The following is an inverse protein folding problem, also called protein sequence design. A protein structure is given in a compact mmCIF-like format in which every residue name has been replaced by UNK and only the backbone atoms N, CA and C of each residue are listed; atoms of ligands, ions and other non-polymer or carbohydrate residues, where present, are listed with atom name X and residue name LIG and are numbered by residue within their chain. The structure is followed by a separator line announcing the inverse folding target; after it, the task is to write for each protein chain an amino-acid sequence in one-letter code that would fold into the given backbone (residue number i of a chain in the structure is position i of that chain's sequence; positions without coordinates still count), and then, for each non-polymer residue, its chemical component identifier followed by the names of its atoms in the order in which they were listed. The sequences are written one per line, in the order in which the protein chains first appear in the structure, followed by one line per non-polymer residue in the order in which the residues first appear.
data_IF_713078076087
#
_entry.id   IF_713078076087
#
_cell.length_a   1.000
_cell.length_b   1.000
_cell.length_c   1.000
_cell.angle_alpha   90.00
_cell.angle_beta   90.00
_cell.angle_gamma   90.00
#
_symmetry.space_group_name_H-M   'P 1'
#
loop_
_entity.id
_entity.type
_entity.pdbx_description
1 polymer ?
#
# COMPACT_ATOMS: atom_id res chain seq x y z
N UNK A 1 1.36 -15.93 19.00
CA UNK A 1 0.83 -14.68 19.38
C UNK A 1 2.04 -13.19 19.07
N UNK A 2 2.41 -13.39 17.32
CA UNK A 2 3.73 -12.56 17.33
C UNK A 2 3.64 -12.49 15.07
N UNK A 3 3.06 -13.37 14.43
CA UNK A 3 3.57 -13.49 13.11
C UNK A 3 3.60 -12.65 11.97
N UNK A 4 1.88 -12.23 12.18
CA UNK A 4 1.33 -11.07 11.03
C UNK A 4 0.33 -10.40 11.59
N UNK A 5 0.53 -8.85 11.88
CA UNK A 5 -0.78 -8.25 12.31
C UNK A 5 -1.20 -7.14 11.26
N UNK A 6 -1.27 -7.63 10.03
CA UNK A 6 -1.95 -6.89 8.74
C UNK A 6 -3.25 -6.53 9.43
N UNK A 7 -3.84 -4.96 9.14
CA UNK A 7 -5.06 -4.13 9.70
C UNK A 7 -5.82 -4.00 7.89
N UNK A 8 -7.00 -4.03 8.02
CA UNK A 8 -7.77 -3.36 6.63
C UNK A 8 -8.77 -2.82 7.45
N UNK A 9 -8.82 -1.30 6.80
CA UNK A 9 -9.51 -0.19 7.20
C UNK A 9 -10.40 0.25 5.64
N UNK A 10 -11.29 0.16 5.92
CA UNK A 10 -12.34 1.08 4.65
C UNK A 10 -12.69 2.42 5.21
N UNK A 11 -12.26 3.18 4.43
CA UNK A 11 -12.07 4.90 4.81
C UNK A 11 -13.08 5.85 3.39
N UNK A 12 -13.61 6.77 3.37
CA UNK A 12 -14.56 7.54 2.61
C UNK A 12 -13.38 8.49 1.93
N UNK A 13 -12.62 8.60 2.11
CA UNK A 13 -11.82 9.83 1.82
C UNK A 13 -10.20 9.53 1.97
N UNK A 14 -9.52 11.06 1.60
CA UNK A 14 -8.00 10.78 1.88
C UNK A 14 -7.74 11.73 3.37
N UNK A 15 -8.79 12.37 4.09
CA UNK A 15 -8.74 12.58 5.28
C UNK A 15 -8.60 12.03 6.54
N UNK A 16 -9.53 10.94 5.99
CA UNK A 16 -9.79 9.87 7.33
C UNK A 16 -8.55 8.58 6.76
N UNK A 17 -7.93 8.28 5.19
CA UNK A 17 -7.24 7.61 5.37
C UNK A 17 -6.05 8.10 6.18
N UNK A 18 -5.36 9.61 5.93
CA UNK A 18 -3.97 10.08 6.69
C UNK A 18 -4.51 10.18 7.87
N UNK A 19 -5.94 9.98 8.56
CA UNK A 19 -5.99 9.72 9.92
C UNK A 19 -5.47 8.46 10.62
N UNK A 20 -6.03 7.39 9.52
CA UNK A 20 -6.06 6.22 10.08
C UNK A 20 -4.49 5.78 9.83
N UNK A 21 -3.88 6.37 9.35
CA UNK A 21 -1.84 6.38 9.48
C UNK A 21 -1.33 6.80 9.68
N UNK A 22 -1.77 7.97 10.29
CA UNK A 22 -1.18 8.74 11.25
C UNK A 22 -1.55 8.14 13.12
N UNK A 23 -2.40 7.03 13.10
CA UNK A 23 -2.81 6.13 14.29
C UNK A 23 -1.28 4.77 14.24
N UNK A 24 -1.45 4.59 12.95
CA UNK A 24 -0.46 3.58 12.85
C UNK A 24 1.15 4.06 12.76
N UNK A 25 1.33 5.13 12.45
CA UNK A 25 3.06 5.82 12.81
C UNK A 25 3.63 5.92 14.05
N UNK A 26 4.56 5.51 14.48
CA UNK A 26 5.23 5.10 15.74
C UNK A 26 6.21 6.42 16.07
N UNK A 27 4.91 7.71 16.45
CA UNK A 27 6.22 8.72 16.47
C UNK A 27 7.13 9.60 15.46
N UNK A 28 8.02 8.95 14.37
CA UNK A 28 8.31 9.89 13.21
C UNK A 28 7.21 10.16 12.22
N UNK A 29 7.19 11.67 11.84
CA UNK A 29 6.27 11.69 10.65
C UNK A 29 6.86 12.13 9.21
N UNK A 30 7.84 10.79 9.46
CA UNK A 30 8.40 10.71 7.46
C UNK A 30 7.39 9.55 6.92
N UNK A 31 6.94 9.58 5.78
CA UNK A 31 6.63 8.79 4.88
C UNK A 31 7.35 8.43 3.69
N UNK A 32 7.84 7.03 3.91
CA UNK A 32 8.41 6.78 2.33
C UNK A 32 7.30 6.36 1.39
N UNK A 33 7.10 7.16 0.21
CA UNK A 33 5.86 7.20 -0.63
C UNK A 33 6.61 6.26 -2.05
N UNK A 34 5.81 5.30 -2.68
CA UNK A 34 5.85 5.11 -3.80
C UNK A 34 5.71 6.31 -5.19
N UNK A 35 6.46 5.80 -6.03
CA UNK A 35 5.82 6.99 -7.36
C UNK A 35 4.52 6.65 -7.53
N UNK A 36 4.06 5.68 -8.03
CA UNK A 36 2.34 5.39 -7.73
C UNK A 36 1.49 5.98 -6.59
N UNK A 37 1.97 6.21 -5.71
CA UNK A 37 1.00 7.22 -4.66
C UNK A 37 1.23 8.32 -5.03
N UNK A 38 2.51 8.91 -5.47
CA UNK A 38 2.31 10.48 -6.21
C UNK A 38 1.30 10.94 -6.84
N UNK A 39 1.17 9.55 -8.19
CA UNK A 39 0.66 9.92 -9.25
C UNK A 39 -0.50 9.88 -9.14
N UNK A 40 -1.37 8.82 -8.30
CA UNK A 40 -2.58 8.29 -8.30
C UNK A 40 -3.47 8.85 -6.85
N UNK A 41 -3.01 9.45 -5.78
CA UNK A 41 -3.57 9.67 -4.72
C UNK A 41 -2.81 11.19 -3.95
N UNK A 42 -2.65 12.22 -5.02
CA UNK A 42 -1.94 13.27 -4.51
C UNK A 42 -2.80 14.13 -3.33
N UNK A 43 -4.10 13.65 -3.20
CA UNK A 43 -4.78 14.48 -2.30
C UNK A 43 -4.55 13.69 -0.83
N UNK A 44 -3.97 12.45 -0.98
CA UNK A 44 -4.07 11.75 0.52
C UNK A 44 -2.72 12.35 0.92
N UNK A 45 -1.21 12.45 -0.28
CA UNK A 45 -0.52 13.29 0.50
C UNK A 45 -0.54 14.41 1.00
N UNK A 46 -1.35 15.24 0.16
CA UNK A 46 -1.45 16.78 0.76
C UNK A 46 -2.02 16.67 2.62
N UNK A 47 -3.46 15.37 2.54
CA UNK A 47 -4.05 15.18 3.50
C UNK A 47 -2.91 14.92 4.88
N UNK A 48 -2.01 13.73 4.37
CA UNK A 48 -1.11 13.84 5.46
C UNK A 48 0.37 15.08 5.77
N UNK A 49 0.70 15.78 4.48
CA UNK A 49 1.43 16.78 4.85
C UNK A 49 0.73 18.27 6.01
N UNK A 50 -0.92 18.28 5.91
CA UNK A 50 -1.97 19.16 6.84
C UNK A 50 -1.75 18.68 8.64
N UNK A 51 -1.54 16.70 8.24
CA UNK A 51 -1.18 15.92 9.97
C UNK A 51 0.03 16.62 10.32
N UNK A 52 1.24 17.02 9.29
CA UNK A 52 2.31 17.07 9.90
C UNK A 52 3.23 16.08 9.39
N UNK A 53 3.25 15.08 8.11
CA UNK A 53 3.58 14.22 7.65
C UNK A 53 4.64 14.90 6.75
N UNK A 54 6.20 14.29 6.52
CA UNK A 54 6.88 14.82 5.27
C UNK A 54 6.85 13.97 4.39
N UNK A 55 6.08 13.32 3.32
CA UNK A 55 6.05 12.46 2.28
C UNK A 55 7.68 13.09 1.35
N UNK A 56 8.24 11.61 1.25
CA UNK A 56 9.14 11.56 0.53
C UNK A 56 9.42 10.52 -0.46
N UNK A 57 9.99 10.74 -2.01
CA UNK A 57 10.05 9.41 -2.80
C UNK A 57 11.50 9.15 -2.67
N UNK A 58 11.79 7.62 -2.52
CA UNK A 58 13.06 7.06 -2.97
C UNK A 58 13.63 7.24 -3.89
N UNK A 59 15.14 7.93 -4.49
CA UNK A 59 15.91 7.38 -5.79
C UNK A 59 16.32 6.04 -5.47
N UNK A 60 16.88 5.57 -4.39
CA UNK A 60 17.84 4.13 -3.83
C UNK A 60 17.22 3.71 -2.99
N UNK A 61 17.24 2.12 -3.11
CA UNK A 61 16.66 1.47 -1.78
C UNK A 61 17.31 1.71 -0.53
N UNK A 62 18.92 2.36 -0.88
CA UNK A 62 19.10 2.65 0.71
C UNK A 62 18.82 3.26 1.65
N UNK A 63 18.30 4.46 0.86
CA UNK A 63 17.20 5.18 1.34
C UNK A 63 15.99 5.02 2.37
N UNK A 64 15.26 3.62 1.74
CA UNK A 64 13.98 3.11 2.23
C UNK A 64 14.40 1.99 3.37
N UNK A 65 15.62 1.56 3.00
CA UNK A 65 15.98 0.32 4.42
C UNK A 65 15.70 0.74 5.80
N UNK A 66 14.53 -0.18 5.85
CA UNK A 66 14.42 -0.20 7.82
C UNK A 66 14.12 1.17 8.18
N UNK A 67 13.23 1.62 7.26
CA UNK A 67 12.68 3.08 7.39
C UNK A 67 11.09 2.86 8.07
N UNK A 68 10.41 3.76 9.06
CA UNK A 68 9.43 3.12 10.02
C UNK A 68 8.10 2.84 8.87
N UNK A 69 7.74 3.85 8.13
CA UNK A 69 6.63 3.61 7.37
C UNK A 69 6.93 4.02 5.86
N UNK A 70 6.48 3.46 5.00
CA UNK A 70 6.24 3.06 3.71
C UNK A 70 5.12 3.44 3.30
N UNK A 71 4.45 4.12 2.28
CA UNK A 71 2.89 3.75 1.67
C UNK A 71 2.96 3.91 0.03
N UNK A 72 2.04 2.73 -0.01
CA UNK A 72 2.29 2.14 -1.55
C UNK A 72 0.99 2.14 -2.13
N UNK A 73 0.17 2.42 -3.29
CA UNK A 73 -0.52 2.05 -4.25
C UNK A 73 -0.92 0.73 -4.90
N UNK A 74 -1.93 -0.02 -4.51
CA UNK A 74 -2.18 -1.39 -4.91
C UNK A 74 -2.50 -0.44 -6.88
N UNK A 75 -2.10 -1.97 -7.39
CA UNK A 75 -2.87 -2.19 -9.27
C UNK A 75 -3.98 -2.76 -8.69
N UNK A 76 -4.27 -3.41 -8.12
CA UNK A 76 -5.87 -4.27 -7.42
C UNK A 76 -5.39 -4.95 -6.23
N UNK A 77 -6.72 -5.17 -5.63
CA UNK A 77 -6.57 -6.23 -4.28
C UNK A 77 -7.19 -7.03 -4.93
N UNK A 78 -7.24 -8.37 -3.56
CA UNK A 78 -8.02 -9.67 -3.98
C UNK A 78 -8.48 -10.07 -2.31
N UNK A 79 -9.80 -10.28 -2.68
CA UNK A 79 -10.41 -10.36 -1.18
C UNK A 79 -10.78 -12.01 -0.95
N UNK A 80 -10.27 -12.96 -2.12
CA UNK A 80 -10.29 -14.13 -1.74
C UNK A 80 -8.92 -14.63 -1.06
N UNK A 81 -8.10 -13.79 -0.93
CA UNK A 81 -6.42 -14.14 -0.78
C UNK A 81 -6.38 -13.07 0.50
N UNK A 82 -7.18 -12.37 0.41
CA UNK A 82 -6.14 -10.93 1.43
C UNK A 82 -5.46 -9.89 0.64
N UNK A 83 -5.03 -10.38 -0.51
CA UNK A 83 -4.06 -9.90 -1.59
C UNK A 83 -4.18 -8.32 -1.83
N UNK A 84 -2.76 -8.06 -2.34
CA UNK A 84 -2.77 -6.63 -2.88
C UNK A 84 -1.86 -7.10 -3.82
N UNK A 85 -1.88 -6.46 -5.06
CA UNK A 85 -1.04 -6.58 -6.49
C UNK A 85 -0.16 -5.53 -6.40
N UNK A 86 0.77 -5.47 -6.43
CA UNK A 86 1.96 -4.26 -6.15
C UNK A 86 2.94 -4.20 -7.82
N UNK A 87 3.35 -3.05 -8.51
CA UNK A 87 3.90 -2.75 -9.44
C UNK A 87 4.29 -1.54 -9.72
N UNK A 88 5.71 -1.57 -9.39
CA UNK A 88 6.71 -0.03 -9.43
C UNK A 88 7.78 -0.56 -10.24
N UNK A 89 7.76 0.42 -11.71
CA UNK A 89 8.57 0.56 -12.48
C UNK A 89 10.20 1.08 -12.00
N UNK A 90 10.11 1.74 -10.77
CA UNK A 90 11.21 2.39 -10.49
C UNK A 90 11.56 1.11 -8.83
N UNK A 91 13.16 1.41 -9.23
CA UNK A 91 13.76 0.27 -7.67
C UNK A 91 13.31 1.17 -6.96
N UNK A 92 13.88 2.58 -6.49
CA UNK A 92 13.52 3.18 -5.33
C UNK A 92 12.01 3.11 -4.56
N UNK A 93 10.78 3.14 -5.42
CA UNK A 93 9.62 3.07 -5.35
C UNK A 93 9.51 1.24 -4.94
N UNK A 94 10.03 0.42 -5.59
CA UNK A 94 9.79 -0.83 -5.81
C UNK A 94 10.00 -0.79 -4.12
N UNK A 95 11.17 -0.34 -3.34
CA UNK A 95 11.97 -0.58 -2.25
C UNK A 95 10.99 -0.49 -0.95
N UNK A 96 10.14 0.96 -1.27
CA UNK A 96 9.42 0.94 -0.36
C UNK A 96 8.19 -0.47 -0.04
N UNK A 97 7.68 -1.01 -1.16
CA UNK A 97 6.42 -2.02 -1.21
C UNK A 97 7.75 -3.00 0.17
N UNK A 98 8.96 -3.03 -0.21
CA UNK A 98 9.62 -4.36 -0.06
C UNK A 98 10.65 -3.95 1.62
N UNK A 99 10.96 -3.07 2.09
CA UNK A 99 12.29 -2.26 2.81
C UNK A 99 11.54 -1.53 4.02
N UNK A 100 10.25 -1.32 4.09
CA UNK A 100 9.78 -0.44 5.13
C UNK A 100 9.74 -1.43 6.25
N UNK A 101 9.53 -1.24 7.22
CA UNK A 101 9.05 -1.78 8.55
C UNK A 101 7.17 -1.85 8.79
N UNK A 102 6.87 -0.82 8.43
CA UNK A 102 5.22 -0.97 8.59
C UNK A 102 4.89 -0.42 6.57
N UNK A 103 4.28 -1.28 6.38
CA UNK A 103 4.03 -1.03 4.68
C UNK A 103 2.36 -0.68 5.15
N UNK A 104 1.94 0.82 4.50
CA UNK A 104 0.34 0.64 4.41
C UNK A 104 0.28 0.72 3.30
N UNK A 105 -0.59 0.02 2.21
CA UNK A 105 -0.88 -0.35 0.89
C UNK A 105 -2.42 0.36 1.16
N UNK A 106 -2.74 1.54 0.10
CA UNK A 106 -3.95 2.01 -0.62
C UNK A 106 -4.10 1.18 -1.43
N UNK A 107 -6.17 1.04 -1.83
CA UNK A 107 -6.35 0.43 -2.72
C UNK A 107 -7.58 1.04 -3.57
N UNK A 108 -8.22 1.55 -4.09
CA UNK A 108 -9.52 1.82 -4.78
C UNK A 108 -10.31 1.17 -4.34
N UNK A 109 -11.51 1.50 -3.78
CA UNK A 109 -12.68 0.22 -3.57
C UNK A 109 -12.88 -0.22 -5.01
N UNK A 110 -13.02 0.26 -5.91
CA UNK A 110 -13.23 -0.29 -7.25
C UNK A 110 -12.02 -1.40 -7.89
N UNK A 111 -11.05 -1.42 -7.20
CA UNK A 111 -9.83 -1.81 -7.49
C UNK A 111 -9.87 -3.62 -6.37
N UNK A 112 -11.18 -3.31 -5.56
CA UNK A 112 -10.79 -4.41 -4.61
C UNK A 112 -11.77 -5.73 -5.73
N UNK A 113 -11.21 -7.13 -6.14
CA UNK A 113 -11.44 -8.33 -6.85
C UNK A 113 -11.87 -9.28 -6.07
N UNK A 114 -12.98 -10.16 -6.13
CA UNK A 114 -13.57 -11.13 -5.64
C UNK A 114 -12.41 -12.60 -5.52
N UNK A 115 -12.39 -12.77 -6.39
CA UNK A 115 -11.23 -14.07 -6.62
C UNK A 115 -9.90 -13.92 -7.70
N UNK A 116 -9.01 -14.56 -7.28
CA UNK A 116 -7.85 -14.38 -7.93
C UNK A 116 -7.61 -14.57 -9.27
N UNK A 117 -9.08 -15.08 -9.81
CA UNK A 117 -9.30 -15.23 -11.21
C UNK A 117 -9.46 -13.84 -11.93
N UNK A 118 -10.19 -13.25 -11.29
CA UNK A 118 -10.03 -11.82 -11.79
C UNK A 118 -8.91 -10.96 -12.04
N UNK A 119 -7.92 -11.20 -11.26
CA UNK A 119 -6.68 -10.60 -11.37
C UNK A 119 -5.77 -10.57 -12.75
N UNK A 120 -6.24 -11.48 -13.29
CA UNK A 120 -5.60 -11.89 -15.13
C UNK A 120 -6.24 -10.35 -15.89
N UNK A 121 -6.94 -9.51 -15.84
CA UNK A 121 -6.73 -8.57 -16.76
C UNK A 121 -6.36 -7.51 -15.86
N UNK A 122 -5.63 -7.50 -14.77
CA UNK A 122 -4.91 -6.37 -13.89
C UNK A 122 -2.94 -6.71 -14.67
N UNK A 123 -3.00 -7.82 -14.62
CA UNK A 123 -1.66 -8.65 -14.97
C UNK A 123 -1.48 -8.35 -16.04
N UNK A 124 -2.50 -8.53 -17.09
CA UNK A 124 -2.41 -8.25 -18.64
C UNK A 124 -2.12 -6.91 -18.45
N UNK A 125 -2.85 -5.54 -18.27
CA UNK A 125 -2.42 -4.51 -18.13
C UNK A 125 -1.00 -4.26 -17.76
N UNK A 126 -0.95 -4.44 -16.77
CA UNK A 126 1.04 -4.31 -16.05
C UNK A 126 1.81 -4.87 -16.87
N UNK A 127 1.73 -5.92 -17.41
CA UNK A 127 2.23 -6.89 -19.09
C UNK A 127 2.55 -5.42 -19.98
N UNK A 128 1.41 -5.49 -20.31
CA UNK A 128 1.29 -4.53 -21.55
C UNK A 128 1.83 -2.90 -21.41
N UNK A 129 1.95 -2.90 -20.07
CA UNK A 129 2.75 -1.57 -19.74
C UNK A 129 4.12 -1.36 -19.70
N UNK A 130 4.70 -3.05 -19.84
CA UNK A 130 6.04 -3.34 -19.87
C UNK A 130 6.57 -3.23 -18.35
N UNK A 131 6.21 -3.78 -17.73
CA UNK A 131 6.36 -3.60 -16.21
C UNK A 131 6.97 -5.49 -16.23
N UNK A 132 8.34 -5.47 -15.82
CA UNK A 132 9.03 -6.71 -15.60
C UNK A 132 8.46 -7.89 -14.93
N UNK A 133 7.46 -7.24 -13.87
CA UNK A 133 7.23 -7.38 -12.81
C UNK A 133 5.76 -7.92 -11.96
N UNK A 134 5.07 -8.45 -11.27
CA UNK A 134 4.01 -7.97 -10.27
C UNK A 134 4.39 -8.75 -8.98
N UNK A 135 3.93 -7.97 -7.94
CA UNK A 135 4.15 -8.87 -6.83
C UNK A 135 3.05 -8.78 -5.97
N UNK A 136 2.60 -10.29 -5.27
CA UNK A 136 0.99 -10.23 -4.67
C UNK A 136 2.04 -10.28 -3.30
N UNK A 137 1.24 -8.83 -2.55
CA UNK A 137 1.33 -8.86 -1.11
C UNK A 137 0.43 -9.71 -0.63
N UNK A 138 0.74 -11.04 0.37
CA UNK A 138 -1.07 -11.32 0.90
C UNK A 138 -1.07 -10.90 2.24
N UNK A 139 -1.81 -10.33 2.87
CA UNK A 139 -2.27 -9.94 4.24
C UNK A 139 -2.02 -11.56 5.45
N UNK A 140 -2.47 -11.44 6.85
CA UNK A 140 -2.51 -12.22 7.68
C UNK A 140 -3.81 -13.32 7.02
N UNK A 141 -3.54 -14.59 6.89
CA UNK A 141 -4.87 -15.47 6.95
C UNK A 141 -6.46 -14.99 7.14
N UNK A 142 -7.24 -15.15 7.00
CA UNK A 142 -9.14 -15.35 7.27
C UNK A 142 -8.97 -15.93 8.69
N UNK A 143 -8.46 -15.48 9.35
CA UNK A 143 -8.97 -15.93 10.93
C UNK A 143 -9.05 -15.00 12.10
N UNK A 144 -8.96 -14.05 11.59
CA UNK A 144 -9.57 -12.53 12.77
C UNK A 144 -10.59 -12.04 12.50
N UNK A 145 -11.69 -12.21 11.30
CA UNK A 145 -12.98 -11.09 11.49
C UNK A 145 -14.30 -12.13 11.17
N UNK A 146 -14.74 -13.23 12.49
CA UNK A 146 -15.81 -13.26 12.72
C UNK A 146 -15.92 -12.87 14.10
N UNK A 147 -16.76 -11.55 14.18
CA UNK A 147 -17.58 -11.30 15.32
C UNK A 147 -17.36 -10.07 14.42
N UNK A 148 -18.64 -9.48 14.35
CA UNK A 148 -19.92 -8.57 14.05
C UNK A 148 -19.95 -8.21 15.79
N UNK A 149 -20.50 -6.84 15.89
CA UNK A 149 -21.81 -6.25 16.68
C UNK A 149 -22.41 -5.31 15.94
#
# INVERSE_FOLDING_TARGET
LAAVSGQALRVADSGTAADAIRTTALTERVVWISEGVSQRAPALIAALERLGFQAKVPRDPAEVRDQPLGLAIAEGTIAETGSAIMSEPQVGSRSVTLMTETLVVVCPTASLMPSLGEAAGVLRAISAGRASYATFVTGPSRTADIEGN
#
